data_IF_049698784611
#
_entry.id   IF_049698784611
#
_cell.length_a   1.000
_cell.length_b   1.000
_cell.length_c   1.000
_cell.angle_alpha   90.00
_cell.angle_beta   90.00
_cell.angle_gamma   90.00
#
_symmetry.space_group_name_H-M   'P 1'
#
loop_
_entity.id
_entity.type
_entity.pdbx_description
1 polymer ?
#
# COMPACT_ATOMS: atom_id res chain seq x y z
N UNK A 1 -8.33 -9.85 13.96
CA UNK A 1 -8.28 -8.51 14.34
C UNK A 1 -7.05 -9.03 14.81
N UNK A 2 -5.76 -8.45 14.51
CA UNK A 2 -4.55 -8.04 15.01
C UNK A 2 -4.58 -7.15 16.22
N UNK A 3 -4.63 -7.48 17.58
CA UNK A 3 -3.44 -6.74 18.93
C UNK A 3 -2.97 -6.16 18.92
N UNK A 4 -2.30 -4.81 18.77
CA UNK A 4 -1.17 -4.23 19.28
C UNK A 4 -0.76 -3.51 20.04
N UNK A 5 -0.22 -4.07 21.35
CA UNK A 5 0.21 -3.35 22.42
C UNK A 5 1.65 -3.01 22.15
N UNK A 6 1.91 -1.38 22.56
CA UNK A 6 2.82 -0.68 22.64
C UNK A 6 3.38 -0.20 23.94
N UNK A 7 4.85 -0.13 24.65
CA UNK A 7 5.43 0.53 25.25
C UNK A 7 4.97 2.15 25.44
N UNK A 8 5.20 2.94 26.42
CA UNK A 8 5.39 4.17 26.13
C UNK A 8 6.68 4.35 26.31
N UNK A 9 7.60 5.15 25.56
CA UNK A 9 8.52 5.30 24.95
C UNK A 9 9.29 5.97 26.76
N UNK A 10 10.61 5.72 26.66
CA UNK A 10 11.12 5.83 27.83
C UNK A 10 11.53 7.19 28.36
N UNK A 11 11.30 8.20 27.63
CA UNK A 11 11.62 9.70 27.98
C UNK A 11 10.09 10.06 28.04
N UNK A 12 9.18 8.94 28.11
CA UNK A 12 8.20 9.81 28.33
C UNK A 12 7.56 10.69 30.12
N UNK A 13 7.29 11.68 29.97
CA UNK A 13 6.93 12.55 31.43
C UNK A 13 5.94 11.97 32.17
N UNK A 14 5.54 11.63 33.12
CA UNK A 14 3.94 11.36 34.06
C UNK A 14 2.87 11.91 33.39
N UNK A 15 3.07 13.14 33.35
CA UNK A 15 2.01 14.37 32.76
C UNK A 15 1.79 14.05 31.37
N UNK A 16 2.60 13.53 30.55
CA UNK A 16 2.37 13.18 29.08
C UNK A 16 1.40 11.99 28.92
N UNK A 17 1.57 10.77 29.72
CA UNK A 17 1.06 9.72 29.62
C UNK A 17 -0.33 9.58 28.85
N UNK A 18 -1.40 10.27 29.11
CA UNK A 18 -2.92 10.42 28.86
C UNK A 18 -3.20 10.53 27.71
N UNK A 19 -2.58 11.61 27.09
CA UNK A 19 -2.20 11.96 25.74
C UNK A 19 -1.98 10.47 24.46
N UNK A 20 -1.54 9.33 25.32
CA UNK A 20 -1.33 8.44 24.03
C UNK A 20 -1.88 7.09 24.70
N UNK A 21 -2.49 7.17 25.97
CA UNK A 21 -3.05 5.91 26.10
C UNK A 21 -3.88 4.91 25.44
N UNK A 22 -4.48 6.34 24.41
CA UNK A 22 -5.34 5.05 23.25
C UNK A 22 -4.78 4.58 22.28
N UNK A 23 -3.12 5.27 22.07
CA UNK A 23 -2.43 4.21 20.98
C UNK A 23 -1.85 3.06 21.48
N UNK A 24 -1.54 2.87 23.48
CA UNK A 24 -0.87 1.71 23.52
C UNK A 24 -1.62 0.39 23.44
N UNK A 25 -3.09 0.44 22.97
CA UNK A 25 -3.71 -0.80 22.22
C UNK A 25 -4.62 -0.63 21.47
N UNK A 26 -4.21 -1.15 20.27
CA UNK A 26 -4.89 -0.96 19.22
C UNK A 26 -5.27 -2.13 18.18
N UNK A 27 -6.42 -2.27 17.76
CA UNK A 27 -6.49 -3.42 16.62
C UNK A 27 -6.46 -2.92 15.31
N UNK A 28 -5.07 -3.52 14.52
CA UNK A 28 -4.48 -3.52 13.41
C UNK A 28 -5.98 -4.65 12.64
N UNK A 29 -6.39 -4.87 11.05
CA UNK A 29 -6.82 -5.61 10.22
C UNK A 29 -5.91 -6.68 10.13
N UNK A 30 -6.58 -7.60 10.15
CA UNK A 30 -6.08 -8.83 10.19
C UNK A 30 -5.28 -9.20 8.26
N UNK A 31 -3.98 -9.13 7.66
CA UNK A 31 -3.17 -9.14 6.71
C UNK A 31 -4.12 -10.23 5.82
N UNK A 32 -4.27 -10.08 4.58
CA UNK A 32 -5.39 -10.99 4.06
C UNK A 32 -5.02 -10.44 2.19
N UNK A 33 -5.30 -11.16 1.48
CA UNK A 33 -5.19 -10.93 -0.12
C UNK A 33 -6.87 -11.58 -0.84
N UNK A 34 -7.32 -11.02 -1.31
CA UNK A 34 -8.45 -11.24 -2.34
C UNK A 34 -8.16 -11.11 -3.75
N UNK A 35 -8.04 -12.48 -4.46
CA UNK A 35 -7.73 -12.54 -5.92
C UNK A 35 -9.10 -12.39 -6.45
N UNK A 36 -9.36 -10.88 -7.23
CA UNK A 36 -10.07 -11.13 -8.40
C UNK A 36 -9.75 -11.71 -10.13
N UNK A 37 -10.16 -12.70 -10.21
CA UNK A 37 -10.09 -13.70 -11.29
C UNK A 37 -11.07 -12.86 -12.78
N UNK A 38 -12.22 -12.23 -12.13
CA UNK A 38 -12.81 -11.62 -13.41
C UNK A 38 -11.65 -10.11 -14.00
N UNK A 39 -12.52 -9.34 -14.65
CA UNK A 39 -12.10 -7.94 -14.60
C UNK A 39 -12.57 -6.88 -13.45
N UNK A 40 -11.37 -6.15 -13.33
CA UNK A 40 -11.60 -4.81 -11.85
C UNK A 40 -11.02 -3.61 -13.05
N UNK A 41 -11.60 -2.80 -12.42
CA UNK A 41 -10.73 -1.33 -13.17
C UNK A 41 -10.11 -0.83 -11.41
N UNK A 42 -9.13 -0.47 -12.59
CA UNK A 42 -8.07 0.09 -11.03
C UNK A 42 -7.99 2.22 -11.74
N UNK A 43 -8.41 2.51 -10.96
CA UNK A 43 -8.63 4.20 -11.55
C UNK A 43 -6.70 4.53 -11.39
N UNK A 44 -6.74 5.58 -11.95
CA UNK A 44 -5.35 5.79 -12.06
C UNK A 44 -4.53 6.36 -10.56
N UNK A 45 -5.64 6.83 -9.75
CA UNK A 45 -5.04 7.01 -8.19
C UNK A 45 -5.15 5.75 -7.01
N UNK A 46 -5.15 4.82 -7.82
CA UNK A 46 -5.10 3.11 -6.78
C UNK A 46 -6.47 3.04 -6.69
N UNK A 47 -7.52 3.38 -6.96
CA UNK A 47 -9.08 2.73 -6.35
C UNK A 47 -9.61 1.88 -7.27
N UNK A 48 -10.09 0.91 -6.84
CA UNK A 48 -10.36 -0.41 -7.54
C UNK A 48 -12.04 -0.71 -7.29
N UNK A 49 -12.05 -0.92 -8.59
CA UNK A 49 -13.68 -1.26 -9.00
C UNK A 49 -13.86 -2.79 -9.66
N UNK A 50 -14.86 -3.16 -9.05
CA UNK A 50 -15.05 -4.48 -9.47
C UNK A 50 -16.94 -4.43 -9.52
N UNK A 51 -17.17 -5.03 -10.22
CA UNK A 51 -18.88 -5.43 -10.89
C UNK A 51 -19.34 -3.69 -10.53
N UNK A 52 -18.71 -2.36 -10.52
CA UNK A 52 -19.20 -1.13 -10.28
C UNK A 52 -19.19 -0.99 -8.78
N UNK A 53 -18.45 -1.87 -7.84
CA UNK A 53 -18.38 -1.67 -6.46
C UNK A 53 -16.83 -0.98 -6.07
N UNK A 54 -16.47 0.29 -5.19
CA UNK A 54 -15.47 0.31 -4.67
C UNK A 54 -15.16 -0.50 -3.81
N UNK A 55 -14.04 -1.15 -4.10
CA UNK A 55 -13.07 -2.17 -2.71
C UNK A 55 -12.41 -1.47 -1.69
N UNK A 56 -12.74 -1.75 -0.81
CA UNK A 56 -12.56 -0.68 0.74
C UNK A 56 -10.78 -1.01 0.77
N UNK A 57 -10.66 -1.92 0.58
CA UNK A 57 -8.90 -2.36 0.28
C UNK A 57 -8.12 -1.49 -0.68
N UNK A 58 -8.42 -0.90 -1.23
CA UNK A 58 -7.91 -0.05 -2.45
C UNK A 58 -8.05 1.17 -1.76
N UNK A 59 -9.05 1.15 -1.05
CA UNK A 59 -8.90 2.88 0.06
C UNK A 59 -7.62 3.08 0.85
N UNK A 60 -7.28 4.40 1.43
CA UNK A 60 -6.63 5.02 2.10
C UNK A 60 -7.54 4.20 3.81
N UNK A 61 -8.34 4.83 3.69
CA UNK A 61 -9.21 4.56 5.17
C UNK A 61 -10.74 4.61 4.56
N UNK A 62 -11.77 3.76 5.60
CA UNK A 62 -12.90 3.48 5.16
C UNK A 62 -14.14 4.46 4.94
N UNK A 63 -13.80 5.78 5.46
CA UNK A 63 -14.80 7.05 5.21
C UNK A 63 -13.74 7.50 3.99
N UNK A 64 -13.03 7.26 3.24
CA UNK A 64 -12.46 8.28 2.41
C UNK A 64 -13.13 7.74 1.29
N UNK A 65 -13.91 7.06 0.86
CA UNK A 65 -14.88 6.98 -0.59
C UNK A 65 -15.56 7.96 -0.59
N UNK A 66 -16.69 8.29 0.94
CA UNK A 66 -17.20 9.07 1.22
C UNK A 66 -17.06 10.41 1.09
N UNK A 67 -15.80 10.61 1.38
CA UNK A 67 -14.98 11.97 1.46
C UNK A 67 -14.83 12.50 0.34
N UNK A 68 -14.44 11.75 -0.62
CA UNK A 68 -14.20 12.03 -2.15
C UNK A 68 -15.21 12.26 -2.93
N UNK A 69 -16.54 12.29 -2.51
CA UNK A 69 -18.16 12.44 -2.69
C UNK A 69 -18.59 10.90 -3.24
N UNK A 70 -18.34 9.92 -3.03
CA UNK A 70 -18.21 8.47 -3.06
C UNK A 70 -18.50 8.40 -4.69
N UNK A 71 -20.20 7.40 -5.02
CA UNK A 71 -20.17 7.23 -6.76
C UNK A 71 -20.05 8.28 -7.62
N UNK A 72 -20.75 9.96 -7.18
CA UNK A 72 -20.36 10.98 -7.79
C UNK A 72 -19.07 11.46 -8.03
N UNK A 73 -18.03 10.70 -7.68
CA UNK A 73 -16.50 10.82 -8.04
C UNK A 73 -16.00 10.21 -8.89
N UNK A 74 -16.58 8.51 -8.42
CA UNK A 74 -16.31 7.82 -9.76
C UNK A 74 -16.96 8.08 -11.04
N UNK A 75 -18.07 8.24 -11.06
CA UNK A 75 -19.08 8.79 -12.14
C UNK A 75 -18.43 9.79 -13.52
N UNK A 76 -17.75 11.10 -12.35
CA UNK A 76 -17.32 12.08 -13.08
C UNK A 76 -15.58 11.70 -13.40
N UNK A 77 -15.48 11.10 -13.12
CA UNK A 77 -13.85 10.40 -13.40
C UNK A 77 -14.17 9.84 -14.37
N UNK A 78 -14.61 8.32 -14.29
CA UNK A 78 -15.23 7.42 -15.39
C UNK A 78 -15.45 8.16 -16.34
N UNK A 79 -15.90 9.17 -16.47
CA UNK A 79 -16.44 10.36 -17.64
C UNK A 79 -15.52 10.61 -18.54
N UNK A 80 -14.98 11.51 -18.04
CA UNK A 80 -13.11 12.04 -18.16
C UNK A 80 -12.46 11.19 -18.74
N UNK A 81 -12.35 10.16 -18.04
CA UNK A 81 -11.00 8.55 -18.66
C UNK A 81 -11.81 8.30 -20.14
N UNK A 82 -13.13 7.92 -20.37
CA UNK A 82 -13.70 7.50 -20.94
C UNK A 82 -13.76 8.46 -22.70
N UNK A 83 -14.50 10.09 -22.29
CA UNK A 83 -13.90 11.13 -23.10
C UNK A 83 -12.69 11.09 -23.36
N UNK A 84 -11.45 11.03 -22.82
CA UNK A 84 -9.97 11.33 -23.24
C UNK A 84 -9.65 9.92 -23.76
N UNK A 85 -10.04 8.32 -24.21
CA UNK A 85 -9.52 7.54 -24.51
C UNK A 85 -8.40 6.79 -23.52
N UNK A 86 -8.56 7.24 -22.26
CA UNK A 86 -7.63 7.03 -21.39
C UNK A 86 -7.50 6.04 -20.31
N UNK A 87 -8.37 4.71 -21.25
CA UNK A 87 -8.43 3.49 -20.54
C UNK A 87 -7.56 2.88 -21.05
N UNK A 88 -6.91 2.04 -20.05
CA UNK A 88 -5.49 1.00 -20.54
C UNK A 88 -6.45 -0.47 -20.57
N UNK A 89 -6.05 -1.65 -21.63
CA UNK A 89 -6.48 -2.66 -21.11
C UNK A 89 -5.26 -3.68 -21.01
N UNK A 90 -4.98 -3.77 -19.87
CA UNK A 90 -4.31 -4.86 -19.27
C UNK A 90 -3.93 -6.54 -20.27
N UNK A 91 -3.08 -7.34 -20.51
CA UNK A 91 -3.29 -8.43 -21.05
C UNK A 91 -3.85 -9.56 -20.03
N UNK A 92 -4.64 -10.47 -19.89
CA UNK A 92 -5.09 -11.61 -19.14
C UNK A 92 -4.21 -12.64 -18.95
N UNK A 93 -3.09 -12.83 -19.06
CA UNK A 93 -2.12 -13.69 -19.06
C UNK A 93 -1.46 -13.98 -17.87
N UNK A 94 -1.17 -12.65 -16.77
CA UNK A 94 -0.28 -12.46 -16.02
C UNK A 94 -1.36 -12.14 -15.06
N UNK A 95 -0.81 -12.42 -13.52
CA UNK A 95 -1.45 -12.11 -12.27
C UNK A 95 -0.44 -10.60 -11.68
N UNK A 96 -1.55 -9.61 -11.44
CA UNK A 96 -1.21 -8.48 -11.13
C UNK A 96 -1.23 -8.55 -9.67
N UNK A 97 -0.06 -6.82 -9.61
CA UNK A 97 -1.09 -6.89 -7.80
C UNK A 97 -1.11 -5.03 -7.98
N UNK A 98 -2.31 -4.48 -7.39
CA UNK A 98 -2.89 -3.34 -6.87
C UNK A 98 -2.38 -3.22 -5.67
N UNK A 99 -1.41 -2.61 -5.88
CA UNK A 99 -0.35 -1.70 -3.77
C UNK A 99 -0.71 -0.19 -3.90
N UNK A 100 -1.59 0.28 -4.63
CA UNK A 100 -1.44 1.86 -4.47
C UNK A 100 -2.78 2.40 -4.01
N UNK A 101 -2.52 3.18 -3.83
CA UNK A 101 -3.55 4.18 -3.04
C UNK A 101 -3.51 6.00 -3.67
N UNK A 102 -4.76 6.46 -3.17
CA UNK A 102 -4.93 8.02 -3.78
C UNK A 102 -3.56 8.70 -3.24
N UNK A 103 -2.47 8.02 -2.51
CA UNK A 103 -1.51 9.01 -1.59
C UNK A 103 -0.03 8.40 -1.51
N UNK A 104 -0.02 7.05 -2.28
CA UNK A 104 1.42 6.38 -1.95
C UNK A 104 2.04 6.73 -3.16
N UNK A 105 1.99 7.62 -3.90
CA UNK A 105 2.94 8.54 -4.47
C UNK A 105 4.34 8.89 -3.56
N UNK A 106 4.04 9.50 -3.19
CA UNK A 106 5.42 10.08 -1.80
C UNK A 106 5.65 8.64 -1.25
N UNK A 107 6.72 9.49 -1.04
CA UNK A 107 8.25 8.26 -0.10
C UNK A 107 7.63 7.85 1.05
N UNK A 108 7.27 8.15 1.93
CA UNK A 108 6.04 7.65 3.32
C UNK A 108 5.15 6.75 2.89
N UNK A 109 4.34 7.22 2.18
CA UNK A 109 3.08 5.79 1.79
C UNK A 109 4.15 4.81 1.19
N UNK A 110 4.70 5.12 0.20
CA UNK A 110 4.84 3.65 -0.40
C UNK A 110 5.69 2.68 0.52
N UNK A 111 6.50 3.21 1.29
CA UNK A 111 7.63 2.60 2.25
C UNK A 111 6.66 2.23 3.03
N UNK A 112 5.38 2.90 3.81
CA UNK A 112 4.97 1.88 4.52
C UNK A 112 3.06 1.61 4.64
N UNK A 113 2.92 1.76 3.18
CA UNK A 113 1.67 1.08 2.65
C UNK A 113 1.57 -0.01 1.26
N UNK A 114 2.18 0.43 0.62
CA UNK A 114 2.17 -0.05 -0.62
C UNK A 114 3.38 -1.20 -1.12
N UNK A 115 4.87 -0.87 -0.20
CA UNK A 115 5.85 -1.89 -0.24
C UNK A 115 5.00 -3.29 0.71
N UNK A 116 5.08 -3.04 1.92
CA UNK A 116 4.10 -3.63 2.95
C UNK A 116 3.28 -4.76 2.41
N UNK A 117 2.55 -4.74 1.37
CA UNK A 117 1.29 -4.83 0.61
C UNK A 117 1.94 -6.20 -0.25
N UNK A 118 2.76 -5.29 -1.25
CA UNK A 118 3.69 -6.45 -2.24
C UNK A 118 4.39 -7.39 -1.22
N UNK A 119 5.48 -6.91 0.04
CA UNK A 119 5.47 -8.23 0.47
C UNK A 119 5.25 -8.84 0.78
N UNK A 120 4.17 -8.86 1.44
CA UNK A 120 3.07 -9.56 2.37
C UNK A 120 2.59 -10.70 1.06
N UNK A 121 2.40 -10.59 -0.02
CA UNK A 121 2.29 -11.07 -1.01
C UNK A 121 2.80 -12.06 -1.36
N UNK A 122 4.44 -11.35 -1.52
CA UNK A 122 5.52 -12.46 -1.73
C UNK A 122 5.97 -13.68 -0.76
N UNK A 123 5.62 -13.04 0.46
CA UNK A 123 5.25 -13.84 1.66
C UNK A 123 4.62 -15.37 1.47
N UNK A 124 3.65 -15.21 0.92
CA UNK A 124 2.19 -16.16 0.58
C UNK A 124 2.77 -16.79 -0.62
N UNK A 125 3.81 -16.52 -1.14
CA UNK A 125 4.44 -17.22 -2.42
C UNK A 125 4.11 -16.67 -3.43
N UNK A 126 3.20 -16.17 -3.75
CA UNK A 126 2.89 -14.85 -5.30
C UNK A 126 3.98 -14.38 -5.70
N UNK A 127 4.01 -14.42 -6.91
CA UNK A 127 4.44 -13.69 -7.95
C UNK A 127 4.50 -12.58 -8.78
N UNK A 128 3.55 -11.57 -8.38
CA UNK A 128 2.56 -10.92 -9.42
C UNK A 128 3.42 -9.47 -9.74
N UNK A 129 2.82 -9.29 -11.11
CA UNK A 129 3.62 -7.59 -11.96
C UNK A 129 2.58 -6.90 -11.38
N UNK A 130 3.54 -6.01 -10.46
CA UNK A 130 3.36 -4.67 -9.94
C UNK A 130 2.83 -3.91 -11.02
N UNK A 131 1.64 -2.95 -10.66
CA UNK A 131 0.93 -1.55 -10.94
C UNK A 131 1.04 -0.97 -10.86
N UNK A 132 1.70 -0.06 -11.27
CA UNK A 132 1.61 1.42 -11.02
C UNK A 132 1.04 2.92 -12.43
N UNK A 133 0.52 3.32 -11.62
CA UNK A 133 0.03 4.60 -12.31
C UNK A 133 1.29 5.08 -12.79
N UNK A 134 1.17 5.95 -13.78
CA UNK A 134 2.60 6.66 -14.43
C UNK A 134 3.28 8.01 -13.99
N UNK A 135 2.77 8.47 -12.51
CA UNK A 135 3.04 9.22 -11.46
C UNK A 135 4.11 8.88 -10.66
N UNK A 136 3.93 7.33 -10.94
CA UNK A 136 4.91 6.57 -10.14
C UNK A 136 6.41 6.38 -10.57
N UNK A 137 6.88 7.60 -10.83
CA UNK A 137 8.08 7.72 -11.35
C UNK A 137 9.13 7.81 -11.01
N UNK A 138 9.41 8.13 -9.42
CA UNK A 138 10.79 8.73 -8.79
C UNK A 138 11.48 7.35 -8.55
N UNK A 139 12.93 7.21 -8.15
CA UNK A 139 14.00 6.61 -8.14
C UNK A 139 13.61 5.12 -7.44
N UNK A 140 13.21 5.68 -6.14
CA UNK A 140 12.55 5.05 -4.81
C UNK A 140 11.82 3.81 -5.60
N UNK A 141 10.59 4.34 -5.85
CA UNK A 141 9.79 2.98 -6.39
C UNK A 141 10.24 2.09 -7.28
N UNK A 142 11.51 2.34 -8.38
CA UNK A 142 11.97 1.31 -8.70
C UNK A 142 13.12 0.52 -8.35
N UNK A 143 13.65 1.27 -7.34
CA UNK A 143 14.76 0.69 -6.65
C UNK A 143 14.11 -0.34 -5.94
N UNK A 144 13.31 0.17 -5.17
CA UNK A 144 12.59 -0.90 -4.28
C UNK A 144 12.16 -2.10 -4.54
N UNK A 145 11.67 -1.74 -5.75
CA UNK A 145 11.06 -2.96 -6.82
C UNK A 145 11.58 -4.38 -7.18
N UNK A 146 12.97 -3.09 -7.34
CA UNK A 146 13.96 -4.22 -8.07
C UNK A 146 14.32 -4.88 -6.60
N UNK A 147 14.56 -4.44 -5.84
CA UNK A 147 15.59 -5.06 -4.27
C UNK A 147 14.57 -5.92 -4.06
N UNK A 148 13.25 -5.89 -4.25
CA UNK A 148 12.42 -7.11 -3.80
C UNK A 148 12.02 -8.19 -5.72
N UNK A 149 12.65 -7.84 -6.36
CA UNK A 149 12.90 -9.01 -6.92
C UNK A 149 11.58 -9.18 -8.51
N UNK A 150 10.43 -8.00 -8.19
CA UNK A 150 9.73 -8.08 -8.83
C UNK A 150 9.47 -7.33 -9.83
N UNK A 151 8.15 -7.73 -11.39
CA UNK A 151 8.20 -7.27 -12.36
C UNK A 151 7.15 -6.00 -11.70
N UNK A 152 7.31 -5.24 -12.81
CA UNK A 152 6.51 -3.71 -12.60
C UNK A 152 5.92 -3.50 -13.86
N UNK A 153 4.79 -3.06 -13.88
CA UNK A 153 4.13 -2.08 -15.97
C UNK A 153 3.56 -1.22 -15.25
N UNK A 154 3.49 0.27 -15.94
CA UNK A 154 2.51 1.04 -15.83
C UNK A 154 1.90 0.97 -16.48
N UNK A 155 0.53 2.04 -16.58
CA UNK A 155 -0.60 2.40 -17.15
C UNK A 155 -0.75 3.58 -17.30
N UNK A 156 -1.58 4.16 -18.17
CA UNK A 156 -1.64 4.75 -18.90
C UNK A 156 -3.49 5.67 -18.04
N UNK A 157 -3.81 6.58 -17.44
CA UNK A 157 -4.92 6.63 -17.05
C UNK A 157 -5.60 5.57 -15.71
N UNK A 158 -6.54 5.18 -16.42
CA UNK A 158 -7.14 4.06 -15.59
C UNK A 158 -7.03 2.86 -16.37
N UNK A 159 -7.17 1.65 -15.42
CA UNK A 159 -6.80 0.60 -16.42
C UNK A 159 -7.79 -0.81 -16.11
N UNK A 160 -8.31 -1.26 -17.01
CA UNK A 160 -9.16 -2.73 -16.84
C UNK A 160 -7.85 -3.74 -16.73
N UNK A 161 -8.06 -4.74 -16.01
CA UNK A 161 -7.39 -5.69 -15.58
C UNK A 161 -8.10 -7.00 -14.99
N UNK A 162 -7.48 -8.03 -15.56
CA UNK A 162 -8.09 -9.42 -15.12
C UNK A 162 -6.73 -10.05 -14.08
N UNK A 163 -7.35 -10.94 -13.40
CA UNK A 163 -6.35 -11.64 -12.49
C UNK A 163 -5.55 -10.58 -11.54
N UNK A 164 -6.53 -9.89 -10.79
CA UNK A 164 -5.54 -8.83 -9.92
C UNK A 164 -5.78 -9.59 -8.46
N UNK A 165 -4.44 -9.62 -7.74
CA UNK A 165 -4.29 -9.60 -6.47
C UNK A 165 -4.55 -7.90 -5.78
N UNK A 166 -5.60 -8.37 -4.50
CA UNK A 166 -5.43 -7.22 -3.75
C UNK A 166 -5.30 -7.20 -2.40
N UNK A 167 -4.46 -6.61 -1.61
CA UNK A 167 -3.76 -7.11 -0.61
C UNK A 167 -4.75 -6.27 0.58
N UNK A 168 -5.24 -6.78 1.64
CA UNK A 168 -6.12 -5.49 2.88
C UNK A 168 -5.00 -4.68 2.79
N UNK A 169 -5.85 -3.61 3.51
CA UNK A 169 -4.84 -3.01 4.36
C UNK A 169 -4.20 -3.29 5.44
N UNK A 170 -2.94 -2.52 6.04
CA UNK A 170 -2.30 -3.23 7.33
C UNK A 170 -2.83 -1.92 8.43
N UNK A 171 -3.10 -0.93 8.29
CA UNK A 171 -3.92 -0.24 9.44
C UNK A 171 -4.97 0.79 8.92
N UNK A 172 -5.96 0.91 10.17
CA UNK A 172 -6.97 1.47 10.00
C UNK A 172 -6.71 2.98 9.44
N UNK A 173 -5.58 3.39 9.59
CA UNK A 173 -5.44 5.24 9.45
C UNK A 173 -3.74 5.12 9.18
N UNK A 174 -3.48 6.21 8.84
CA UNK A 174 -1.72 6.46 8.41
C UNK A 174 -1.23 6.54 9.91
N UNK A 175 -0.17 5.68 9.85
CA UNK A 175 0.74 6.04 11.28
C UNK A 175 0.86 5.14 12.16
N UNK A 176 -0.04 3.52 11.67
CA UNK A 176 -0.01 2.31 12.73
C UNK A 176 0.22 1.36 11.83
N UNK A 177 1.14 0.91 11.98
CA UNK A 177 1.77 -0.19 11.03
C UNK A 177 2.10 -1.50 11.72
N UNK A 178 1.41 -2.61 10.83
CA UNK A 178 2.47 -4.07 11.13
C UNK A 178 3.48 -3.99 11.66
N UNK A 179 4.61 -4.16 12.72
CA UNK A 179 5.35 -4.27 13.15
C UNK A 179 6.16 -5.26 12.58
N UNK A 180 5.82 -6.56 12.79
CA UNK A 180 6.28 -7.66 11.70
C UNK A 180 6.70 -7.45 10.45
N UNK A 181 5.64 -6.59 9.72
CA UNK A 181 5.36 -7.02 8.16
C UNK A 181 6.67 -6.10 8.08
N UNK A 182 6.45 -4.35 8.75
CA UNK A 182 7.65 -3.28 8.37
C UNK A 182 9.26 -4.12 9.03
N UNK A 183 9.12 -4.74 10.11
CA UNK A 183 10.74 -5.68 10.40
C UNK A 183 11.17 -6.17 8.98
N UNK A 184 10.34 -7.20 8.88
CA UNK A 184 10.37 -7.71 7.61
C UNK A 184 10.70 -7.50 5.88
N UNK A 185 10.15 -6.71 6.02
CA UNK A 185 10.16 -5.28 5.08
C UNK A 185 11.52 -4.19 4.74
N UNK A 186 12.11 -3.83 6.49
CA UNK A 186 13.15 -3.55 6.56
C UNK A 186 14.36 -4.39 6.15
N UNK A 187 14.19 -5.74 6.78
CA UNK A 187 15.08 -7.12 6.66
C UNK A 187 15.90 -7.13 5.26
N UNK A 188 14.09 -6.93 4.12
CA UNK A 188 14.19 -7.64 3.00
C UNK A 188 14.96 -6.86 1.78
N UNK A 189 14.72 -5.23 2.24
CA UNK A 189 15.27 -3.92 1.54
C UNK A 189 17.04 -3.86 2.11
N UNK A 190 17.25 -4.13 3.38
CA UNK A 190 18.67 -4.15 3.92
C UNK A 190 19.69 -5.40 3.37
N UNK A 191 18.92 -6.45 3.07
CA UNK A 191 19.88 -7.49 3.29
C UNK A 191 21.08 -7.41 2.50
N UNK A 192 21.45 -6.76 1.38
CA UNK A 192 21.96 -6.89 0.29
C UNK A 192 23.10 -5.60 0.86
N UNK A 193 22.72 -4.80 1.73
CA UNK A 193 23.31 -3.54 2.44
C UNK A 193 23.73 -3.61 3.71
N UNK A 194 23.07 -3.96 4.67
CA UNK A 194 23.55 -4.43 6.06
C UNK A 194 25.16 -5.28 5.74
N UNK A 195 25.83 -3.52 6.05
CA UNK A 195 27.30 -4.22 6.10
C UNK A 195 27.92 -4.89 7.77
N UNK A 196 28.36 -6.31 7.34
CA UNK A 196 28.78 -7.14 8.55
C UNK A 196 29.33 -6.39 9.97
N UNK A 197 29.63 -5.30 9.56
CA UNK A 197 29.86 -4.40 11.07
C UNK A 197 28.69 -4.46 12.21
N UNK A 198 29.20 -4.54 13.04
CA UNK A 198 28.41 -4.49 14.37
C UNK A 198 28.30 -2.65 14.25
N UNK A 199 26.75 -2.34 14.45
CA UNK A 199 26.75 -0.64 14.51
C UNK A 199 27.19 -0.49 16.05
N UNK A 200 28.18 0.32 16.72
CA UNK A 200 28.76 1.14 17.36
C UNK A 200 28.14 1.75 18.16
N UNK A 201 27.27 2.49 17.42
CA UNK A 201 26.41 3.46 17.72
C UNK A 201 24.55 3.87 17.17
N UNK A 202 23.60 3.94 17.91
CA UNK A 202 22.72 4.45 17.41
C UNK A 202 22.79 5.76 17.44
N UNK A 203 22.23 6.34 15.93
CA UNK A 203 21.56 7.80 15.65
C UNK A 203 20.51 7.86 15.58
N UNK A 204 19.95 8.76 16.35
CA UNK A 204 18.95 9.36 16.23
C UNK A 204 18.67 10.48 15.44
N UNK A 205 18.09 10.86 14.42
CA UNK A 205 17.99 11.60 13.77
C UNK A 205 16.12 11.87 14.03
N UNK A 206 15.98 13.42 14.69
CA UNK A 206 14.46 14.27 14.77
C UNK A 206 14.78 15.41 13.33
N UNK A 207 13.87 15.17 12.63
CA UNK A 207 13.20 16.54 12.22
C UNK A 207 12.51 17.49 12.96
#
# INVERSE_FOLDING_TARGET
MITVTRNFPVNIKPEHKGYFLHLLNMELPEPGIIQYKQRVLILYNGIVLHGGKVQQQSLLYATRFKELGGYQFVATRWMRSFLKGAITRLPSGSCYIAITNEWTDGYFHWMTESLPKLLYSLLQGHKPVVLLPENYSANFHYESLKMLGVTWQHFKGDAWVSNVLLPNRFAPYSAHYNVQIMQALRSALTSEYVSKTIPHRKVYLSR
#
